data_IF_947214591186
#
_entry.id   IF_947214591186
#
_cell.length_a   1.000
_cell.length_b   1.000
_cell.length_c   1.000
_cell.angle_alpha   90.00
_cell.angle_beta   90.00
_cell.angle_gamma   90.00
#
_symmetry.space_group_name_H-M   'P 1'
#
loop_
_entity.id
_entity.type
_entity.pdbx_description
1 polymer ?
#
# COMPACT_ATOMS: atom_id res chain seq x y z
N UNK A 1 15.98 17.04 13.27
CA UNK A 1 15.36 17.80 13.61
C UNK A 1 15.23 17.99 14.92
N UNK A 2 14.88 18.83 15.92
CA UNK A 2 15.13 18.94 17.09
C UNK A 2 13.53 18.70 17.58
N UNK A 3 12.38 17.53 18.38
CA UNK A 3 11.56 17.23 18.39
C UNK A 3 10.33 18.62 19.31
N UNK A 4 11.75 18.94 20.38
CA UNK A 4 11.47 20.60 20.80
C UNK A 4 11.06 21.61 20.07
N UNK A 5 11.53 21.83 18.91
CA UNK A 5 11.70 22.85 17.76
C UNK A 5 10.38 22.61 16.94
N UNK A 6 9.98 21.83 16.39
CA UNK A 6 8.85 21.12 16.21
C UNK A 6 7.44 21.62 17.23
N UNK A 7 7.56 21.22 18.05
CA UNK A 7 6.46 21.51 19.29
C UNK A 7 6.37 22.74 19.31
N UNK A 8 7.23 23.89 19.63
CA UNK A 8 7.22 25.44 19.69
C UNK A 8 6.54 25.95 18.62
N UNK A 9 6.98 25.63 17.18
CA UNK A 9 6.63 25.56 15.90
C UNK A 9 4.82 25.36 16.20
N UNK A 10 3.98 24.03 16.40
CA UNK A 10 2.86 23.76 16.28
C UNK A 10 2.46 24.10 17.54
N UNK A 11 3.00 25.02 18.30
CA UNK A 11 2.07 25.42 19.71
C UNK A 11 2.04 26.64 19.09
N UNK A 12 2.78 27.41 17.98
CA UNK A 12 2.86 28.75 17.90
C UNK A 12 1.49 28.75 16.42
N UNK A 13 1.47 27.72 15.75
CA UNK A 13 0.74 27.64 14.41
C UNK A 13 -0.90 27.49 15.16
N UNK A 14 -1.01 26.62 16.92
CA UNK A 14 -2.17 26.64 17.04
C UNK A 14 -2.89 27.29 17.71
N UNK A 15 -2.34 28.71 18.22
CA UNK A 15 -2.24 29.52 18.85
C UNK A 15 -2.43 30.95 18.07
N UNK A 16 -2.34 31.15 17.24
CA UNK A 16 -2.10 32.50 16.49
C UNK A 16 -3.27 31.92 15.02
N UNK A 17 -3.99 30.68 14.65
CA UNK A 17 -5.22 30.70 14.30
C UNK A 17 -6.68 30.46 14.46
N UNK A 18 -6.58 30.01 16.20
CA UNK A 18 -7.83 30.34 16.85
C UNK A 18 -7.88 31.42 18.42
N UNK A 19 -9.02 31.47 18.70
CA UNK A 19 -9.54 31.64 20.08
C UNK A 19 -9.23 31.09 20.92
N UNK A 20 -8.27 29.75 21.23
CA UNK A 20 -8.18 28.36 21.79
C UNK A 20 -6.94 28.54 22.33
N UNK A 21 -7.24 28.19 23.80
CA UNK A 21 -5.89 28.28 24.90
C UNK A 21 -5.60 26.90 24.96
N UNK A 22 -3.67 26.39 24.95
CA UNK A 22 -3.00 25.18 25.29
C UNK A 22 -3.23 25.30 26.88
N UNK A 23 -3.58 24.24 27.38
CA UNK A 23 -3.47 24.04 28.53
C UNK A 23 -2.70 23.00 29.04
N UNK A 24 -2.10 22.11 27.86
CA UNK A 24 -1.19 20.61 28.31
C UNK A 24 -0.55 20.25 26.98
N UNK A 25 0.58 20.58 26.70
CA UNK A 25 1.23 19.33 25.65
C UNK A 25 1.91 18.37 26.48
N UNK A 26 1.94 17.54 25.67
CA UNK A 26 2.70 16.12 26.21
C UNK A 26 3.38 15.44 24.45
N UNK A 27 4.18 14.26 25.03
CA UNK A 27 5.07 13.29 23.90
C UNK A 27 5.23 11.97 24.13
N UNK A 28 5.10 11.52 23.13
CA UNK A 28 4.53 10.09 23.99
C UNK A 28 4.73 9.13 22.04
N UNK A 29 5.34 7.83 22.29
CA UNK A 29 5.54 7.17 21.01
C UNK A 29 4.20 6.10 20.87
N UNK A 30 3.95 5.99 19.63
CA UNK A 30 3.44 5.14 18.76
C UNK A 30 3.79 4.24 18.55
N UNK A 31 3.70 2.43 18.77
CA UNK A 31 4.80 1.79 17.80
C UNK A 31 3.87 1.51 16.28
N UNK A 32 4.90 1.69 15.54
CA UNK A 32 5.06 1.16 13.89
C UNK A 32 5.31 -0.04 13.63
N UNK A 33 4.95 -1.07 13.26
CA UNK A 33 5.96 -2.06 12.67
C UNK A 33 6.06 -1.57 10.74
N UNK A 34 7.47 -2.15 10.85
CA UNK A 34 8.25 -2.09 9.16
C UNK A 34 7.58 -3.56 8.91
N UNK A 35 7.26 -3.65 8.11
CA UNK A 35 6.84 -5.13 7.13
C UNK A 35 7.36 -5.40 6.10
N UNK A 36 8.09 -6.37 5.94
CA UNK A 36 8.70 -6.82 4.95
C UNK A 36 7.65 -7.64 3.64
N UNK A 37 7.36 -6.77 2.60
CA UNK A 37 6.26 -7.86 1.92
C UNK A 37 6.98 -8.07 1.18
N UNK A 38 6.90 -9.87 0.25
CA UNK A 38 7.33 -10.48 -1.02
C UNK A 38 6.21 -11.02 -1.59
N UNK A 39 6.10 -10.68 -2.80
CA UNK A 39 4.98 -10.56 -3.22
C UNK A 39 5.66 -10.82 -5.38
N UNK A 40 4.60 -11.47 -6.06
CA UNK A 40 4.90 -11.71 -7.02
C UNK A 40 4.00 -10.91 -8.35
N UNK A 41 4.26 -10.04 -9.12
CA UNK A 41 3.60 -8.78 -9.89
C UNK A 41 3.71 -9.21 -10.68
N UNK A 42 2.53 -9.07 -11.62
CA UNK A 42 1.89 -9.54 -12.99
C UNK A 42 1.94 -8.14 -13.48
N UNK A 43 2.36 -8.14 -15.13
CA UNK A 43 2.14 -6.50 -16.00
C UNK A 43 0.84 -7.07 -16.77
N UNK A 44 -0.44 -6.77 -16.81
CA UNK A 44 -1.64 -6.82 -17.66
C UNK A 44 -1.58 -5.79 -18.77
N UNK A 45 -1.63 -6.53 -19.71
CA UNK A 45 -1.97 -5.36 -21.03
C UNK A 45 -2.95 -6.31 -21.75
N UNK A 46 -3.49 -5.20 -22.85
CA UNK A 46 -4.62 -5.44 -23.57
C UNK A 46 -3.89 -6.46 -24.75
N UNK A 47 -4.58 -7.60 -25.44
CA UNK A 47 -4.28 -8.04 -26.59
C UNK A 47 -4.33 -7.47 -27.36
N UNK A 48 -3.08 -7.19 -28.21
CA UNK A 48 -2.92 -6.79 -29.24
C UNK A 48 -4.26 -7.69 -30.37
N UNK A 49 -4.45 -7.37 -31.81
CA UNK A 49 -5.07 -8.24 -32.95
C UNK A 49 -4.58 -9.37 -32.97
N UNK A 50 -3.24 -9.86 -33.40
CA UNK A 50 -2.44 -10.55 -33.75
C UNK A 50 -2.88 -12.17 -32.63
N UNK A 51 -2.39 -11.67 -31.45
CA UNK A 51 -2.65 -12.32 -30.52
C UNK A 51 -4.00 -13.09 -30.56
N UNK A 52 -5.11 -12.17 -30.53
CA UNK A 52 -6.69 -12.40 -30.81
C UNK A 52 -6.79 -13.39 -31.79
N UNK A 53 -6.44 -13.13 -32.97
CA UNK A 53 -6.51 -14.26 -34.24
C UNK A 53 -6.00 -15.16 -33.97
N UNK A 54 -4.70 -15.55 -33.24
CA UNK A 54 -3.93 -16.66 -32.95
C UNK A 54 -4.38 -17.55 -31.85
N UNK A 55 -5.27 -16.77 -30.89
CA UNK A 55 -5.88 -17.50 -29.87
C UNK A 55 -7.21 -18.36 -30.47
N UNK A 56 -7.85 -17.37 -31.35
CA UNK A 56 -9.21 -17.74 -32.17
C UNK A 56 -8.79 -19.23 -33.25
N UNK A 57 -7.65 -18.71 -33.85
CA UNK A 57 -7.21 -19.92 -34.67
C UNK A 57 -6.75 -21.20 -33.72
N UNK A 58 -6.30 -20.98 -32.64
CA UNK A 58 -5.93 -22.36 -31.86
C UNK A 58 -7.06 -22.65 -31.28
N UNK A 59 -7.90 -22.10 -30.77
CA UNK A 59 -9.08 -22.69 -30.79
C UNK A 59 -10.16 -23.53 -31.05
N UNK A 60 -10.39 -22.98 -32.56
CA UNK A 60 -11.19 -23.38 -33.35
C UNK A 60 -10.28 -24.74 -34.58
N UNK A 61 -8.87 -24.50 -34.57
CA UNK A 61 -8.78 -25.39 -35.61
C UNK A 61 -6.73 -26.27 -34.81
N UNK A 62 -6.85 -27.24 -35.26
CA UNK A 62 -5.41 -27.88 -34.51
C UNK A 62 -3.92 -27.28 -35.98
N UNK A 63 -3.18 -26.58 -34.80
CA UNK A 63 -2.24 -26.44 -35.63
C UNK A 63 -0.76 -27.14 -35.69
N UNK A 64 0.39 -27.63 -36.32
CA UNK A 64 0.95 -28.62 -36.14
C UNK A 64 2.52 -27.52 -35.97
N UNK A 65 2.33 -26.20 -36.51
CA UNK A 65 3.87 -25.86 -36.62
C UNK A 65 3.19 -24.20 -36.85
N UNK A 66 3.90 -22.89 -37.12
CA UNK A 66 3.78 -21.87 -36.96
C UNK A 66 3.97 -21.30 -38.75
N UNK A 67 4.85 -21.88 -39.26
CA UNK A 67 4.14 -21.91 -41.20
C UNK A 67 2.40 -22.20 -41.39
N UNK A 68 2.11 -23.12 -40.70
CA UNK A 68 0.76 -23.20 -41.32
C UNK A 68 -0.26 -22.38 -40.82
N UNK A 69 0.05 -21.75 -39.60
CA UNK A 69 -0.43 -20.30 -38.96
C UNK A 69 -0.17 -19.12 -39.38
N UNK A 70 1.25 -19.09 -40.17
CA UNK A 70 1.52 -17.88 -40.49
C UNK A 70 0.77 -17.69 -42.27
N UNK A 71 0.58 -18.94 -43.07
CA UNK A 71 -0.11 -18.96 -44.07
C UNK A 71 -1.84 -19.09 -43.95
N UNK A 72 -2.38 -19.07 -42.92
CA UNK A 72 -3.87 -19.10 -42.66
C UNK A 72 -3.98 -17.29 -42.09
N UNK A 73 -3.16 -16.75 -41.38
CA UNK A 73 -3.59 -15.44 -40.63
C UNK A 73 -2.65 -14.18 -41.77
N UNK A 74 -1.87 -14.79 -42.78
CA UNK A 74 -1.40 -14.08 -43.77
C UNK A 74 -0.43 -13.16 -43.02
N UNK A 75 0.40 -13.63 -42.06
CA UNK A 75 1.46 -12.61 -41.57
C UNK A 75 2.96 -13.47 -41.81
N UNK A 76 3.95 -12.82 -40.86
CA UNK A 76 5.22 -13.48 -41.22
C UNK A 76 5.56 -14.46 -40.08
N UNK A 77 6.36 -15.68 -40.97
CA UNK A 77 6.58 -16.69 -40.31
C UNK A 77 7.01 -16.58 -38.69
N UNK A 78 8.29 -15.98 -38.78
CA UNK A 78 9.07 -15.50 -37.66
C UNK A 78 8.67 -14.57 -36.63
N UNK A 79 7.36 -13.64 -37.20
CA UNK A 79 6.54 -13.22 -35.82
C UNK A 79 5.43 -14.19 -34.72
N UNK A 80 5.25 -15.25 -35.78
CA UNK A 80 4.24 -16.28 -35.22
C UNK A 80 5.26 -17.05 -34.28
N UNK A 81 6.37 -17.29 -34.97
CA UNK A 81 7.33 -18.42 -33.67
C UNK A 81 7.63 -17.67 -32.31
N UNK A 82 8.18 -16.24 -32.77
CA UNK A 82 8.49 -15.37 -31.39
C UNK A 82 6.99 -15.56 -30.50
N UNK A 83 5.65 -15.22 -30.76
CA UNK A 83 4.45 -15.28 -30.33
C UNK A 83 4.20 -16.64 -29.68
N UNK A 84 3.80 -17.29 -30.17
CA UNK A 84 3.68 -19.11 -29.67
C UNK A 84 5.08 -19.18 -28.64
N UNK A 85 6.29 -18.84 -29.11
CA UNK A 85 7.49 -19.07 -28.04
C UNK A 85 7.28 -18.03 -26.79
N UNK A 86 6.63 -16.89 -26.94
CA UNK A 86 5.93 -16.07 -25.55
C UNK A 86 4.95 -16.65 -25.16
N UNK A 87 3.81 -17.05 -25.93
CA UNK A 87 2.81 -17.51 -25.29
C UNK A 87 3.03 -19.41 -24.81
N UNK A 88 4.16 -19.71 -25.05
CA UNK A 88 4.43 -21.49 -24.53
C UNK A 88 4.89 -21.05 -22.76
N UNK A 89 5.99 -19.88 -23.08
CA UNK A 89 6.97 -19.45 -21.64
C UNK A 89 5.98 -18.95 -20.94
N UNK A 90 4.52 -18.43 -21.09
CA UNK A 90 3.85 -17.74 -19.93
C UNK A 90 2.90 -18.82 -19.86
N UNK A 91 2.81 -20.38 -20.14
CA UNK A 91 1.64 -21.09 -20.21
C UNK A 91 0.54 -20.59 -20.75
N UNK A 92 0.33 -20.12 -21.49
CA UNK A 92 -0.97 -19.79 -22.29
C UNK A 92 -1.69 -20.88 -23.18
N UNK A 93 -0.58 -21.39 -24.12
CA UNK A 93 -0.31 -22.56 -24.88
C UNK A 93 0.91 -23.62 -24.34
N UNK A 94 0.13 -25.14 -25.10
CA UNK A 94 1.05 -26.04 -24.60
C UNK A 94 0.96 -26.76 -26.03
N UNK A 95 2.42 -27.79 -26.28
CA UNK A 95 2.53 -28.97 -27.72
C UNK A 95 2.26 -29.81 -26.61
N UNK A 96 0.83 -30.10 -27.36
CA UNK A 96 0.24 -32.12 -27.05
C UNK A 96 0.16 -32.66 -28.12
N UNK A 97 0.93 -33.86 -28.34
CA UNK A 97 0.86 -34.99 -29.52
C UNK A 97 1.08 -33.92 -30.64
N UNK A 98 2.42 -32.87 -31.30
CA UNK A 98 2.72 -32.24 -31.89
C UNK A 98 1.94 -31.10 -32.16
N UNK A 99 0.55 -30.59 -31.39
CA UNK A 99 -0.42 -29.65 -31.85
C UNK A 99 0.10 -28.93 -30.90
N UNK A 100 -0.15 -27.27 -31.34
CA UNK A 100 -0.25 -26.10 -30.03
C UNK A 100 -1.86 -26.18 -29.58
N UNK A 101 -1.74 -26.48 -28.12
CA UNK A 101 -3.56 -26.31 -27.66
C UNK A 101 -3.31 -25.05 -26.93
N UNK A 102 -4.97 -24.10 -26.26
CA UNK A 102 -4.56 -23.54 -25.19
C UNK A 102 -4.50 -23.99 -24.12
N UNK A 103 -4.31 -23.22 -22.93
CA UNK A 103 -4.50 -23.95 -21.79
C UNK A 103 -5.82 -23.18 -20.93
N UNK A 104 -5.85 -23.98 -19.72
CA UNK A 104 -7.11 -22.70 -18.97
C UNK A 104 -6.16 -21.54 -18.69
N UNK A 105 -5.29 -20.94 -18.72
CA UNK A 105 -4.87 -19.84 -18.23
C UNK A 105 -4.92 -19.00 -19.31
N UNK A 106 -4.56 -19.42 -20.48
CA UNK A 106 -5.16 -19.10 -21.84
C UNK A 106 -6.05 -18.96 -22.21
N UNK A 107 -6.98 -19.75 -22.01
CA UNK A 107 -8.44 -19.39 -22.18
C UNK A 107 -9.05 -18.27 -21.57
N UNK A 108 -8.93 -18.46 -20.17
CA UNK A 108 -9.12 -17.24 -18.99
C UNK A 108 -8.71 -15.82 -20.10
N UNK A 109 -7.84 -16.19 -19.93
CA UNK A 109 -6.82 -14.89 -20.43
C UNK A 109 -7.53 -13.88 -21.44
N UNK A 110 -7.68 -14.98 -22.70
CA UNK A 110 -8.48 -14.53 -24.06
C UNK A 110 -9.84 -14.56 -23.55
N UNK A 111 -10.71 -14.80 -23.12
CA UNK A 111 -11.98 -14.32 -22.65
C UNK A 111 -11.98 -12.91 -22.02
N UNK A 112 -11.19 -12.89 -21.39
CA UNK A 112 -11.33 -11.55 -20.46
C UNK A 112 -10.40 -10.55 -21.64
N UNK A 113 -9.90 -10.73 -22.77
CA UNK A 113 -8.98 -9.79 -23.81
C UNK A 113 -8.04 -9.28 -23.10
N UNK A 114 -7.16 -10.19 -22.35
CA UNK A 114 -6.24 -9.44 -21.56
C UNK A 114 -4.60 -10.61 -21.67
N UNK A 115 -3.63 -9.81 -21.94
CA UNK A 115 -2.38 -10.82 -21.80
C UNK A 115 -1.55 -10.59 -20.31
N UNK A 116 -1.29 -11.35 -19.53
CA UNK A 116 -0.41 -11.15 -18.43
C UNK A 116 0.66 -12.14 -18.31
N UNK A 117 2.04 -11.18 -17.95
CA UNK A 117 3.19 -11.26 -18.02
C UNK A 117 3.53 -11.34 -16.24
N UNK A 118 3.56 -12.80 -16.10
CA UNK A 118 4.32 -13.44 -14.50
C UNK A 118 6.04 -12.46 -14.47
N UNK A 119 5.63 -11.01 -13.09
CA UNK A 119 7.17 -10.89 -13.47
C UNK A 119 7.98 -11.60 -12.12
N UNK A 120 9.29 -11.39 -11.79
CA UNK A 120 9.69 -12.28 -10.59
C UNK A 120 9.51 -11.11 -9.47
N UNK A 121 9.44 -12.33 -8.17
CA UNK A 121 9.21 -11.71 -6.87
C UNK A 121 10.06 -10.87 -6.63
N UNK A 122 9.30 -10.29 -6.13
CA UNK A 122 9.78 -8.36 -5.59
C UNK A 122 9.72 -8.21 -3.40
N UNK A 123 10.43 -7.19 -3.22
CA UNK A 123 9.69 -7.20 -1.85
C UNK A 123 9.39 -6.01 -1.36
N UNK A 124 8.94 -5.28 -1.24
CA UNK A 124 8.08 -3.76 -0.36
C UNK A 124 8.11 -4.33 0.78
N UNK A 125 8.66 -2.58 1.51
CA UNK A 125 8.47 -2.55 2.74
C UNK A 125 7.18 -1.66 3.36
N UNK A 126 6.22 -1.77 4.01
CA UNK A 126 5.12 -1.55 4.46
C UNK A 126 5.43 -0.70 6.21
N UNK A 127 4.74 0.38 6.51
CA UNK A 127 4.07 0.81 7.61
C UNK A 127 3.47 0.75 8.44
N UNK A 128 2.73 -0.42 9.40
CA UNK A 128 1.71 -0.65 10.28
C UNK A 128 1.81 -0.09 11.08
N UNK A 129 0.73 0.54 11.60
CA UNK A 129 0.02 1.14 13.24
C UNK A 129 -0.92 -0.06 13.86
N UNK A 130 -0.71 -0.78 14.79
CA UNK A 130 -1.54 -1.64 15.71
C UNK A 130 -2.96 -0.78 16.29
N UNK A 131 -2.47 0.26 16.70
CA UNK A 131 -3.08 1.67 17.65
C UNK A 131 -4.04 2.22 16.34
N UNK A 132 -3.22 2.74 14.75
CA UNK A 132 -4.45 3.05 13.79
C UNK A 132 -5.37 1.60 13.10
N UNK A 133 -4.68 0.48 13.22
CA UNK A 133 -5.31 -0.64 12.66
C UNK A 133 -5.18 -0.32 11.09
N UNK A 134 -4.02 0.47 10.72
CA UNK A 134 -4.09 0.95 9.43
C UNK A 134 -2.70 0.79 9.14
N UNK A 135 -2.55 0.92 7.46
CA UNK A 135 -1.03 0.78 6.86
C UNK A 135 -0.80 3.02 7.22
N UNK A 136 0.42 3.14 7.32
CA UNK A 136 0.61 4.27 7.30
C UNK A 136 1.84 4.86 6.55
N UNK A 137 1.65 5.74 5.82
CA UNK A 137 2.58 6.37 4.87
C UNK A 137 3.46 7.73 5.59
N UNK A 138 4.54 7.51 5.40
CA UNK A 138 5.61 8.04 5.92
C UNK A 138 6.94 7.91 5.75
N UNK A 139 7.96 8.38 5.72
CA UNK A 139 9.74 8.11 5.80
C UNK A 139 9.60 7.96 7.12
N UNK A 140 10.13 6.62 7.79
CA UNK A 140 10.59 6.04 9.36
C UNK A 140 12.24 6.94 9.61
N UNK A 141 13.27 6.54 7.98
CA UNK A 141 14.62 6.88 8.37
C UNK A 141 14.52 8.72 8.72
N UNK A 142 13.95 9.48 8.70
CA UNK A 142 13.31 10.89 8.88
C UNK A 142 13.00 10.71 10.46
N UNK A 143 12.04 9.96 11.42
CA UNK A 143 11.49 9.66 12.43
C UNK A 143 13.29 9.19 12.94
N UNK A 144 13.59 8.42 12.47
CA UNK A 144 14.94 7.83 13.25
C UNK A 144 16.11 8.53 13.15
N UNK A 145 16.08 9.59 12.66
CA UNK A 145 17.42 10.63 12.44
C UNK A 145 16.81 11.39 14.01
N UNK A 146 15.70 11.54 14.61
CA UNK A 146 15.91 12.09 15.93
C UNK A 146 16.49 11.45 17.06
N UNK A 147 17.10 13.04 17.69
CA UNK A 147 18.51 12.53 18.35
C UNK A 147 17.45 11.94 20.09
N UNK A 148 16.47 12.49 20.32
CA UNK A 148 16.18 11.96 21.87
C UNK A 148 14.68 11.43 21.37
N UNK A 149 14.21 10.14 21.45
CA UNK A 149 12.85 9.86 21.97
C UNK A 149 11.69 9.93 23.05
N UNK A 150 11.11 10.35 23.02
CA UNK A 150 9.86 10.38 24.45
C UNK A 150 10.19 9.09 25.11
N UNK A 151 10.37 9.25 26.19
CA UNK A 151 10.57 7.74 27.01
C UNK A 151 8.63 7.13 27.31
N UNK A 152 8.08 8.45 26.73
CA UNK A 152 6.38 7.54 27.06
C UNK A 152 5.90 6.89 25.63
N UNK A 153 5.02 5.49 26.04
CA UNK A 153 4.46 5.16 25.17
C UNK A 153 3.08 5.62 25.38
N UNK A 154 2.97 5.45 24.01
CA UNK A 154 0.86 6.20 24.02
C UNK A 154 -0.15 5.30 24.96
N UNK A 155 -0.66 6.07 26.03
CA UNK A 155 -1.54 5.29 26.87
C UNK A 155 -2.65 4.51 26.52
N UNK A 156 -3.36 4.46 25.33
CA UNK A 156 -4.20 3.38 24.77
C UNK A 156 -2.86 3.01 23.70
N UNK A 157 -1.84 2.29 23.80
CA UNK A 157 -0.95 1.50 22.73
C UNK A 157 -1.77 0.31 22.44
N UNK A 158 -1.82 -0.19 20.87
CA UNK A 158 -2.37 -1.37 20.98
C UNK A 158 -0.41 -2.38 20.38
N UNK A 159 -0.46 -3.43 20.88
CA UNK A 159 0.43 -4.50 20.53
C UNK A 159 0.00 -5.23 20.42
N UNK A 160 0.09 -6.08 19.12
CA UNK A 160 -0.14 -7.33 18.74
C UNK A 160 0.70 -8.37 18.42
N UNK A 161 0.91 -9.47 19.08
CA UNK A 161 1.54 -10.32 19.20
C UNK A 161 2.36 -11.13 18.70
N UNK A 162 1.31 -11.32 17.31
CA UNK A 162 1.09 -11.46 15.93
C UNK A 162 0.53 -11.19 15.07
N UNK A 163 1.14 -10.17 14.21
CA UNK A 163 -0.14 -9.42 12.96
C UNK A 163 -0.22 -10.81 12.15
N UNK A 164 -1.86 -10.64 11.85
CA UNK A 164 -2.20 -11.69 10.40
C UNK A 164 -2.42 -10.74 9.50
N UNK A 165 -2.21 -10.45 8.72
CA UNK A 165 -3.02 -9.83 7.91
C UNK A 165 -3.66 -10.46 5.96
N UNK A 166 -4.83 -9.85 5.97
CA UNK A 166 -5.57 -10.78 4.74
C UNK A 166 -4.85 -9.70 3.50
N UNK A 167 -4.74 -10.81 2.70
CA UNK A 167 -4.04 -10.38 1.74
C UNK A 167 -4.53 -9.46 0.67
N UNK A 168 -5.73 -9.46 0.67
CA UNK A 168 -6.69 -8.22 0.14
C UNK A 168 -6.06 -6.55 0.70
N UNK A 169 -5.80 -6.75 1.70
CA UNK A 169 -5.57 -5.32 2.39
C UNK A 169 -4.27 -4.78 2.02
N UNK A 170 -3.00 -5.38 2.01
CA UNK A 170 -1.71 -5.88 1.79
C UNK A 170 -1.69 -4.94 0.31
N UNK A 171 -2.30 -6.40 -0.36
CA UNK A 171 -2.41 -5.39 -2.16
C UNK A 171 -2.86 -4.57 -2.36
N UNK A 172 -4.00 -4.31 -1.62
CA UNK A 172 -4.48 -2.42 -1.88
C UNK A 172 -3.55 -1.48 -1.55
N UNK A 173 -2.56 -1.45 -0.69
CA UNK A 173 -2.09 -0.95 0.13
C UNK A 173 -0.56 -0.95 -1.05
N UNK A 174 -0.18 -1.84 -0.78
CA UNK A 174 0.72 -1.77 -2.10
C UNK A 174 1.06 -1.42 -3.69
N UNK A 175 -0.36 -2.11 -3.97
CA UNK A 175 -0.63 -0.69 -5.33
C UNK A 175 -1.16 0.73 -4.97
N UNK A 176 -1.43 1.10 -3.94
CA UNK A 176 -1.47 2.26 -3.60
C UNK A 176 0.03 3.15 -3.56
N UNK A 177 1.07 2.45 -3.54
CA UNK A 177 2.19 3.41 -3.30
C UNK A 177 2.41 3.36 -4.90
N UNK A 178 2.40 1.92 -5.53
CA UNK A 178 2.91 2.35 -6.91
C UNK A 178 1.90 3.46 -7.42
N UNK A 179 0.94 3.54 -7.57
CA UNK A 179 -0.10 4.69 -8.30
C UNK A 179 0.39 5.66 -7.75
N UNK A 180 0.94 6.03 -7.05
CA UNK A 180 2.08 7.75 -6.49
C UNK A 180 3.11 7.68 -7.04
N UNK A 181 3.34 6.69 -7.57
CA UNK A 181 4.79 6.52 -8.21
C UNK A 181 5.01 6.80 -9.59
N UNK A 182 4.18 6.42 -10.29
CA UNK A 182 3.93 6.29 -11.51
C UNK A 182 3.26 7.54 -12.30
N UNK A 183 3.82 8.39 -13.09
CA UNK A 183 3.26 9.46 -13.59
C UNK A 183 1.89 8.74 -14.66
N UNK A 184 0.65 9.30 -14.85
CA UNK A 184 -0.06 8.91 -15.68
C UNK A 184 -0.08 8.76 -17.27
N UNK A 185 0.82 7.62 -17.52
CA UNK A 185 1.01 7.53 -19.20
C UNK A 185 -0.08 6.35 -19.14
N UNK A 186 -0.49 6.96 -20.36
CA UNK A 186 -1.55 5.95 -21.26
C UNK A 186 -1.87 4.67 -21.78
N UNK A 187 -3.04 3.74 -21.24
CA UNK A 187 -2.85 3.08 -21.92
C UNK A 187 -2.01 1.56 -21.58
N UNK A 188 -1.15 1.32 -21.13
CA UNK A 188 -0.39 0.30 -21.76
C UNK A 188 0.19 -1.14 -21.17
N UNK A 189 0.29 -0.39 -19.57
CA UNK A 189 0.47 -1.84 -18.50
C UNK A 189 0.15 -1.40 -16.86
N UNK A 190 -0.79 -2.26 -16.55
CA UNK A 190 -1.08 -1.96 -15.41
C UNK A 190 -0.56 -3.07 -14.44
N UNK A 191 0.18 -2.68 -13.63
CA UNK A 191 1.22 -3.60 -12.88
C UNK A 191 -0.54 -4.35 -11.47
N UNK A 192 -0.56 -5.57 -11.64
CA UNK A 192 -1.39 -6.23 -10.34
C UNK A 192 -0.24 -7.19 -9.79
N UNK A 193 -0.87 -7.48 -8.53
CA UNK A 193 -0.33 -8.57 -7.35
C UNK A 193 -1.12 -9.29 -7.31
N UNK A 194 -0.75 -10.44 -7.78
CA UNK A 194 -1.72 -12.05 -7.79
C UNK A 194 -1.88 -12.78 -6.48
N UNK A 195 -1.01 -12.30 -6.20
CA UNK A 195 -0.26 -13.07 -4.93
C UNK A 195 0.74 -12.82 -4.21
N UNK A 196 0.33 -12.61 -2.74
CA UNK A 196 1.77 -12.57 -1.44
C UNK A 196 2.18 -13.95 -1.23
N UNK A 197 3.86 -14.05 -1.24
CA UNK A 197 4.28 -14.88 -0.56
C UNK A 197 4.56 -15.05 0.20
N UNK A 198 5.27 -13.82 1.34
CA UNK A 198 5.13 -13.71 2.94
C UNK A 198 4.95 -12.11 2.94
N UNK A 199 4.51 -12.16 4.65
CA UNK A 199 4.55 -10.59 4.90
C UNK A 199 5.47 -11.08 6.49
N UNK A 200 6.45 -10.38 6.55
CA UNK A 200 7.35 -10.42 7.59
C UNK A 200 7.52 -9.29 8.44
N UNK A 201 7.36 -8.95 9.53
CA UNK A 201 7.54 -8.18 10.75
C UNK A 201 9.11 -7.89 10.63
N UNK A 202 9.67 -7.11 10.89
CA UNK A 202 10.78 -7.01 10.41
C UNK A 202 11.52 -6.37 11.95
N UNK A 203 10.68 -5.33 12.36
CA UNK A 203 11.21 -4.30 13.41
C UNK A 203 9.86 -3.70 13.78
N UNK A 204 9.70 -3.46 14.96
CA UNK A 204 9.10 -2.25 15.24
C UNK A 204 10.03 -1.13 15.74
N UNK A 205 9.47 0.30 15.60
CA UNK A 205 9.42 1.60 15.69
C UNK A 205 8.71 2.36 16.37
N UNK A 206 9.25 3.21 17.35
CA UNK A 206 8.64 3.95 18.18
C UNK A 206 8.44 5.18 17.54
N UNK A 207 7.32 5.82 16.95
CA UNK A 207 7.23 6.92 16.06
C UNK A 207 6.60 7.78 17.18
N UNK A 208 7.67 9.00 17.44
CA UNK A 208 7.07 10.29 18.40
C UNK A 208 5.85 10.87 17.84
N UNK A 209 4.85 11.65 18.59
CA UNK A 209 3.84 11.73 18.48
C UNK A 209 3.36 13.31 19.21
N UNK A 210 2.97 14.21 19.26
CA UNK A 210 2.91 15.48 19.91
C UNK A 210 1.91 15.81 20.08
N UNK A 211 1.13 15.80 21.52
CA UNK A 211 -0.26 15.82 21.93
C UNK A 211 -0.32 17.53 22.48
N UNK A 212 -1.41 18.21 22.41
CA UNK A 212 -1.80 19.44 23.16
C UNK A 212 -3.48 19.38 23.42
N UNK A 213 -3.57 19.14 24.38
CA UNK A 213 -4.93 19.73 24.96
C UNK A 213 -5.15 20.90 24.98
N UNK A 214 -6.11 21.35 24.44
CA UNK A 214 -7.07 22.51 23.85
C UNK A 214 -8.18 22.67 24.37
N UNK A 215 -8.36 24.70 25.16
CA UNK A 215 -9.66 24.52 25.50
C UNK A 215 -10.11 25.92 24.49
N UNK A 216 -11.47 25.77 24.29
CA UNK A 216 -12.35 26.54 23.15
C UNK A 216 -12.86 27.61 24.47
N UNK A 217 -12.46 28.31 24.72
CA UNK A 217 -13.42 29.98 25.46
C UNK A 217 -14.41 29.92 25.64
N UNK A 218 -14.42 30.09 24.26
CA UNK A 218 -15.91 30.71 23.54
C UNK A 218 -17.05 29.53 23.29
N UNK A 219 -16.59 28.40 23.06
CA UNK A 219 -17.28 26.96 22.77
C UNK A 219 -17.66 25.89 24.62
N UNK A 220 -16.97 26.81 25.08
CA UNK A 220 -16.70 25.98 26.32
C UNK A 220 -16.20 24.56 25.94
N UNK A 221 -15.27 24.58 24.74
CA UNK A 221 -15.22 23.16 24.60
C UNK A 221 -13.56 22.79 24.92
N UNK A 222 -13.84 21.26 25.34
CA UNK A 222 -12.06 20.65 25.12
C UNK A 222 -11.81 20.21 23.81
N UNK A 223 -11.24 19.70 23.22
CA UNK A 223 -10.15 19.26 22.24
C UNK A 223 -9.07 18.94 22.34
N UNK A 224 -8.67 17.74 21.69
CA UNK A 224 -7.30 17.45 21.60
C UNK A 224 -6.66 17.52 20.16
N UNK A 225 -5.34 17.86 20.06
CA UNK A 225 -5.16 17.94 18.68
C UNK A 225 -3.22 17.05 18.39
N UNK A 226 -3.13 16.41 17.91
CA UNK A 226 -1.96 15.44 17.62
C UNK A 226 -1.40 15.30 16.84
N UNK A 227 0.07 15.62 16.96
CA UNK A 227 0.96 15.77 15.55
C UNK A 227 1.82 14.53 15.68
N UNK A 228 1.62 13.57 14.31
CA UNK A 228 2.35 12.27 13.80
C UNK A 228 3.46 12.80 13.34
N UNK A 229 4.81 12.33 13.52
CA UNK A 229 6.23 12.38 12.93
C UNK A 229 6.15 11.90 12.29
N UNK A 230 6.03 10.68 12.09
CA UNK A 230 5.79 9.76 10.57
C UNK A 230 4.99 10.43 9.14
N UNK A 231 3.88 10.41 9.67
CA UNK A 231 3.29 11.29 8.34
C UNK A 231 3.07 13.44 8.21
N UNK A 232 3.84 13.54 9.19
CA UNK A 232 4.15 14.63 8.98
C UNK A 232 2.82 15.18 9.07
N UNK A 233 1.70 14.99 9.48
CA UNK A 233 0.21 15.34 9.13
C UNK A 233 -0.48 15.58 10.77
N UNK A 234 -1.68 16.08 11.41
CA UNK A 234 -1.97 16.11 12.30
C UNK A 234 -2.74 14.67 11.97
N UNK A 235 -2.99 13.61 13.15
CA UNK A 235 -3.76 12.69 13.32
C UNK A 235 -4.89 12.43 13.94
N UNK A 236 -6.18 12.32 13.00
CA UNK A 236 -7.46 12.30 13.66
C UNK A 236 -7.79 11.07 14.22
N UNK A 237 -7.00 10.36 13.84
CA UNK A 237 -7.05 8.90 14.46
C UNK A 237 -7.12 8.54 15.99
N UNK A 238 -5.63 9.26 16.74
CA UNK A 238 -5.43 8.94 17.56
C UNK A 238 -5.96 10.61 18.34
N UNK A 239 -6.13 11.53 17.75
CA UNK A 239 -7.25 12.70 18.32
C UNK A 239 -8.97 12.05 19.25
N UNK A 240 -9.24 11.31 17.69
CA UNK A 240 -10.99 10.51 18.18
C UNK A 240 -10.18 9.27 19.42
N UNK A 241 -9.16 8.74 19.35
CA UNK A 241 -9.52 7.64 20.22
C UNK A 241 -8.91 8.40 21.72
N UNK A 242 -8.56 9.10 21.50
CA UNK A 242 -8.07 10.59 22.92
C UNK A 242 -9.79 11.09 23.09
N UNK A 243 -9.74 12.10 22.61
CA UNK A 243 -11.22 12.04 22.98
C UNK A 243 -12.47 11.47 23.32
N UNK A 244 -12.61 9.71 22.98
CA UNK A 244 -13.68 9.45 23.28
C UNK A 244 -13.27 8.95 24.56
N UNK A 245 -11.94 8.73 24.63
CA UNK A 245 -11.81 8.35 26.53
C UNK A 245 -11.14 8.97 27.33
N UNK A 246 -10.69 10.10 27.35
CA UNK A 246 -10.11 10.89 27.93
C UNK A 246 -11.67 12.25 28.57
N UNK A 247 -12.11 12.99 27.15
CA UNK A 247 -12.96 13.74 27.36
C UNK A 247 -14.31 13.58 29.05
N UNK A 248 -14.57 12.30 29.20
CA UNK A 248 -15.29 12.56 30.39
C UNK A 248 -14.45 12.75 32.21
N UNK A 249 -12.73 12.87 32.08
CA UNK A 249 -12.18 13.81 32.86
C UNK A 249 -11.24 14.17 32.69
N UNK A 250 -11.12 15.27 31.62
CA UNK A 250 -11.01 16.65 31.60
C UNK A 250 -11.57 17.45 32.55
N UNK A 251 -12.84 17.71 32.68
CA UNK A 251 -13.60 18.81 33.09
C UNK A 251 -13.18 18.07 34.86
N UNK A 252 -13.32 16.87 35.05
CA UNK A 252 -13.12 16.14 36.51
C UNK A 252 -11.03 16.75 37.32
N UNK A 253 -10.67 16.89 36.26
CA UNK A 253 -9.25 16.99 36.73
C UNK A 253 -8.77 18.83 36.53
N UNK A 254 -9.54 19.56 35.80
CA UNK A 254 -9.65 20.92 35.94
C UNK A 254 -10.53 21.79 37.11
N UNK A 255 -11.23 20.96 37.76
CA UNK A 255 -12.28 21.52 38.76
C UNK A 255 -11.25 21.02 40.25
N UNK A 256 -10.38 20.51 40.18
CA UNK A 256 -9.67 19.99 41.41
C UNK A 256 -8.20 20.69 41.22
N UNK A 257 -7.81 21.60 40.40
CA UNK A 257 -6.52 22.69 40.08
C UNK A 257 -7.16 23.89 40.62
#
# INVERSE_FOLDING_TARGET
MELHSLQKSLELELTQKTEVSILQSDTWCVPVHTLNVTYKPVIRTKMDILMKMLFLSLKDTKFESAEQISEILLVEQLFVEDLLSKMQKTNLIAKVDDYFLLTEKGQKQFENGVFEEEQDGTSTELLYSPTHRSFLKGDIEEVLEFEDFPEKIFRYQVQDTELSFEDHLVIKELQSQKEEIEEPEEEQAKLFITSIDSVENVQVNDVPCIEFLLYDEVKDLFSTRVWNTLTSKWDETLEQLIQETDKSTWRDKLTRQ
#
